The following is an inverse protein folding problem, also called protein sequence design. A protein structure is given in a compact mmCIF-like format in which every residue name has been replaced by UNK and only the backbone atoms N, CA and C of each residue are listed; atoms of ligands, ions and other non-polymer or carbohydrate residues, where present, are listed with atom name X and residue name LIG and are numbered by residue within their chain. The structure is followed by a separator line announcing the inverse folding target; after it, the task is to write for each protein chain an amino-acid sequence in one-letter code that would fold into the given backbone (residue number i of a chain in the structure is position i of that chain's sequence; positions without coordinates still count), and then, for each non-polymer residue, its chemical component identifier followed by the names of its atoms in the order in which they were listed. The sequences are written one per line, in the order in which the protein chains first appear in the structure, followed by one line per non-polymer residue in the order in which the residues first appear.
data_IF_175927617556
#
_entry.id   IF_175927617556
#
_cell.length_a   1.000
_cell.length_b   1.000
_cell.length_c   1.000
_cell.angle_alpha   90.00
_cell.angle_beta   90.00
_cell.angle_gamma   90.00
#
_symmetry.space_group_name_H-M   'P 1'
#
loop_
_entity.id
_entity.type
_entity.pdbx_description
1 polymer ?
#
# COMPACT_ATOMS: atom_id res chain seq x y z
N UNK A 1 -17.32 -24.36 -3.04
CA UNK A 1 -17.82 -23.44 -3.62
C UNK A 1 -18.75 -23.24 -5.03
N UNK A 2 -20.16 -23.66 -4.76
CA UNK A 2 -20.93 -23.92 -5.96
C UNK A 2 -21.94 -22.65 -6.21
N UNK A 3 -21.79 -22.26 -7.64
CA UNK A 3 -23.49 -21.78 -8.10
C UNK A 3 -24.45 -22.42 -8.14
N UNK A 4 -25.69 -21.74 -7.39
CA UNK A 4 -26.95 -22.41 -7.40
C UNK A 4 -27.75 -23.40 -8.15
N UNK A 5 -27.53 -22.96 -9.54
CA UNK A 5 -27.62 -23.44 -10.57
C UNK A 5 -27.15 -25.10 -10.60
N UNK A 6 -25.58 -24.78 -10.38
CA UNK A 6 -24.96 -25.71 -10.25
C UNK A 6 -25.17 -27.12 -8.73
N UNK A 7 -25.76 -26.35 -7.65
CA UNK A 7 -26.22 -27.20 -6.76
C UNK A 7 -27.42 -27.56 -7.38
N UNK A 8 -28.10 -27.25 -7.84
CA UNK A 8 -30.02 -27.58 -8.12
C UNK A 8 -29.67 -28.85 -9.67
N UNK A 9 -28.58 -28.62 -10.49
CA UNK A 9 -28.23 -29.65 -11.44
C UNK A 9 -27.50 -30.86 -10.63
N UNK A 10 -26.83 -30.94 -9.67
CA UNK A 10 -26.12 -31.87 -9.16
C UNK A 10 -27.40 -32.56 -7.87
N UNK A 11 -28.77 -32.50 -8.22
CA UNK A 11 -29.71 -32.58 -7.23
C UNK A 11 -29.90 -32.34 -5.84
N UNK A 12 -29.42 -31.20 -5.77
CA UNK A 12 -29.26 -30.89 -3.86
C UNK A 12 -30.91 -30.11 -4.19
N UNK A 13 -31.84 -30.11 -3.40
CA UNK A 13 -33.05 -29.88 -3.19
C UNK A 13 -32.84 -27.88 -2.50
N UNK A 14 -33.81 -27.35 -2.59
CA UNK A 14 -34.11 -26.04 -2.43
C UNK A 14 -33.90 -25.60 -1.16
N UNK A 15 -34.81 -26.28 -0.37
CA UNK A 15 -34.96 -26.96 1.01
C UNK A 15 -33.83 -27.64 1.61
N UNK A 16 -32.47 -27.93 1.12
CA UNK A 16 -31.45 -28.47 1.77
C UNK A 16 -30.76 -27.34 1.80
N UNK A 17 -30.31 -26.63 0.62
CA UNK A 17 -29.55 -25.47 0.60
C UNK A 17 -29.75 -24.53 1.66
N UNK A 18 -31.58 -24.41 2.00
CA UNK A 18 -31.73 -23.66 2.73
C UNK A 18 -31.71 -23.90 4.21
N UNK A 19 -31.64 -25.50 4.49
CA UNK A 19 -31.41 -26.21 5.73
C UNK A 19 -29.87 -26.10 6.09
N UNK A 20 -28.98 -26.10 5.24
CA UNK A 20 -27.36 -26.30 5.45
C UNK A 20 -27.26 -24.62 5.85
N UNK A 21 -27.79 -23.55 4.86
CA UNK A 21 -27.46 -22.18 5.41
C UNK A 21 -27.68 -22.18 6.81
N UNK A 22 -28.91 -22.14 7.59
CA UNK A 22 -29.55 -22.34 8.06
C UNK A 22 -28.89 -22.65 9.59
N UNK A 23 -28.41 -24.00 9.02
CA UNK A 23 -28.04 -24.80 10.23
C UNK A 23 -26.04 -23.93 10.05
N UNK A 24 -25.54 -23.47 9.31
CA UNK A 24 -24.38 -22.50 9.45
C UNK A 24 -23.16 -23.56 8.77
N UNK A 25 -23.31 -24.20 8.17
CA UNK A 25 -23.07 -25.41 7.57
C UNK A 25 -22.47 -24.79 6.11
N UNK A 26 -23.27 -24.20 5.40
CA UNK A 26 -23.06 -23.06 3.96
C UNK A 26 -23.27 -22.20 4.04
N UNK A 27 -22.76 -20.90 4.06
CA UNK A 27 -22.37 -19.53 4.08
C UNK A 27 -22.93 -19.32 2.71
N UNK A 28 -23.27 -18.36 2.48
CA UNK A 28 -24.16 -17.77 1.17
C UNK A 28 -22.92 -16.35 0.88
N UNK A 29 -21.85 -16.76 0.00
CA UNK A 29 -20.95 -15.89 -0.29
C UNK A 29 -21.18 -14.72 -1.02
N UNK A 30 -22.28 -15.01 -1.70
CA UNK A 30 -22.54 -13.51 -2.76
C UNK A 30 -24.28 -14.09 -3.13
N UNK A 31 -24.68 -13.13 -3.87
CA UNK A 31 -26.04 -13.81 -4.77
C UNK A 31 -25.87 -15.34 -5.89
N UNK A 32 -26.59 -15.96 -5.26
CA UNK A 32 -26.53 -17.18 -5.48
C UNK A 32 -25.14 -18.36 -6.26
N UNK A 33 -24.43 -17.99 -4.85
CA UNK A 33 -23.21 -18.93 -4.91
C UNK A 33 -22.75 -18.79 -3.43
N UNK A 34 -22.58 -19.96 -3.01
CA UNK A 34 -22.73 -20.57 -1.57
C UNK A 34 -21.02 -21.34 -1.64
N UNK A 35 -20.65 -21.65 0.04
CA UNK A 35 -19.60 -22.36 0.32
C UNK A 35 -19.33 -22.56 1.48
N UNK A 36 -18.63 -23.75 1.69
CA UNK A 36 -18.55 -23.77 3.53
C UNK A 36 -17.65 -22.61 4.60
N UNK A 37 -17.07 -22.01 3.51
CA UNK A 37 -16.30 -21.34 4.55
C UNK A 37 -16.82 -19.68 3.71
N UNK A 38 -16.97 -18.63 5.25
CA UNK A 38 -17.22 -17.41 4.87
C UNK A 38 -16.21 -16.60 5.29
N UNK A 39 -15.03 -17.06 4.48
CA UNK A 39 -13.68 -15.52 4.49
C UNK A 39 -13.29 -14.59 3.57
N UNK A 40 -12.99 -14.13 3.77
CA UNK A 40 -13.10 -12.84 2.45
C UNK A 40 -12.34 -13.48 1.25
N UNK A 41 -11.47 -14.58 1.11
CA UNK A 41 -10.88 -14.77 -0.14
C UNK A 41 -11.98 -15.79 -0.78
N UNK A 42 -12.91 -16.27 0.45
CA UNK A 42 -13.98 -17.05 -0.22
C UNK A 42 -15.29 -16.35 -1.22
N UNK A 43 -15.30 -14.86 -0.27
CA UNK A 43 -16.29 -14.66 -1.04
C UNK A 43 -15.91 -13.41 -2.03
N UNK A 44 -14.49 -13.14 -2.18
CA UNK A 44 -14.01 -12.37 -3.51
C UNK A 44 -13.96 -13.39 -4.80
N UNK A 45 -13.56 -14.79 -4.32
CA UNK A 45 -13.69 -15.88 -5.64
C UNK A 45 -15.27 -15.96 -6.15
N UNK A 46 -16.09 -16.06 -5.02
CA UNK A 46 -17.30 -16.08 -5.63
C UNK A 46 -17.93 -14.82 -6.12
N UNK A 47 -17.58 -13.99 -6.09
CA UNK A 47 -17.83 -12.33 -6.96
C UNK A 47 -17.31 -12.96 -8.12
N UNK A 48 -15.93 -13.10 -8.28
CA UNK A 48 -15.05 -12.90 -9.48
C UNK A 48 -15.86 -14.18 -10.30
N UNK A 49 -16.63 -15.00 -10.12
CA UNK A 49 -17.65 -16.46 -10.95
C UNK A 49 -18.44 -15.41 -11.76
N UNK A 50 -18.90 -14.12 -10.95
CA UNK A 50 -19.86 -13.58 -11.26
C UNK A 50 -19.65 -12.22 -12.49
N UNK A 51 -18.03 -11.74 -12.87
CA UNK A 51 -18.07 -10.90 -13.52
C UNK A 51 -17.85 -11.52 -14.64
N UNK A 52 -17.74 -10.48 -15.45
CA UNK A 52 -17.12 -11.08 -17.01
C UNK A 52 -15.76 -11.79 -17.13
N UNK A 53 -15.80 -12.76 -18.38
CA UNK A 53 -15.02 -13.27 -18.53
C UNK A 53 -13.00 -12.39 -19.04
N UNK A 54 -12.62 -12.95 -18.21
CA UNK A 54 -11.36 -11.76 -18.27
C UNK A 54 -11.16 -10.52 -17.71
N UNK A 55 -11.85 -10.20 -16.69
CA UNK A 55 -12.14 -9.37 -15.53
C UNK A 55 -10.95 -9.98 -14.26
N UNK A 56 -10.28 -9.13 -13.74
CA UNK A 56 -9.12 -9.27 -12.68
C UNK A 56 -9.13 -8.33 -12.24
N UNK A 57 -8.14 -8.45 -10.43
CA UNK A 57 -8.26 -7.82 -9.35
C UNK A 57 -6.69 -7.05 -9.87
N UNK A 58 -7.51 -5.91 -9.36
CA UNK A 58 -6.95 -4.87 -9.47
C UNK A 58 -6.42 -3.39 -8.46
N UNK A 59 -5.89 -2.58 -8.81
CA UNK A 59 -6.02 -1.49 -7.94
C UNK A 59 -5.31 -1.91 -6.45
N UNK A 60 -6.68 -1.56 -5.38
CA UNK A 60 -6.47 -1.73 -3.84
C UNK A 60 -6.53 -3.14 -3.82
N UNK A 61 -7.56 -3.57 -4.51
CA UNK A 61 -7.79 -5.71 -4.36
C UNK A 61 -6.05 -5.78 -4.89
N UNK A 62 -5.68 -5.48 -6.09
CA UNK A 62 -4.68 -6.31 -6.69
C UNK A 62 -3.63 -6.32 -5.53
N UNK A 63 -3.13 -4.61 -4.90
CA UNK A 63 -2.27 -4.51 -3.75
C UNK A 63 -2.48 -5.49 -2.57
N UNK A 64 -3.27 -5.64 -2.03
CA UNK A 64 -3.96 -6.44 -1.30
C UNK A 64 -3.39 -7.90 -1.02
N UNK A 65 -4.22 -8.81 -2.23
CA UNK A 65 -3.08 -9.89 -2.82
C UNK A 65 -1.97 -9.62 -3.17
N UNK A 66 -1.69 -8.84 -3.82
CA UNK A 66 0.14 -8.84 -3.50
C UNK A 66 1.07 -8.24 -2.37
N UNK A 67 0.43 -8.22 -1.10
CA UNK A 67 0.51 -8.10 0.17
C UNK A 67 1.51 -6.64 0.53
N UNK A 68 0.78 -5.36 -0.46
CA UNK A 68 1.27 -3.86 -0.42
C UNK A 68 0.58 -2.95 0.03
N UNK A 69 -0.75 -3.51 0.05
CA UNK A 69 -1.63 -2.07 0.54
C UNK A 69 -1.56 -1.33 1.66
N UNK A 70 -1.58 -0.19 1.24
CA UNK A 70 -0.37 0.50 1.90
C UNK A 70 -2.17 2.02 2.11
N UNK A 71 -3.05 1.63 1.26
CA UNK A 71 -4.24 2.82 1.35
C UNK A 71 -5.53 1.44 1.30
N UNK A 72 -6.10 1.68 2.31
CA UNK A 72 -7.52 1.18 2.54
C UNK A 72 -8.57 1.86 1.52
N UNK A 73 -9.78 1.00 0.75
CA UNK A 73 -10.84 1.04 0.19
C UNK A 73 -11.79 -0.04 0.88
N UNK A 74 -12.77 0.38 1.21
CA UNK A 74 -13.71 -1.22 1.66
C UNK A 74 -14.11 -1.64 -0.04
N UNK A 75 -14.16 -0.78 -0.92
CA UNK A 75 -14.81 -1.39 -2.35
C UNK A 75 -13.73 -2.90 -2.69
N UNK A 76 -14.37 -3.68 -3.60
CA UNK A 76 -13.59 -4.92 -4.28
C UNK A 76 -13.14 -3.89 -5.33
N UNK A 77 -11.67 -4.03 -5.83
CA UNK A 77 -11.72 -2.81 -7.21
C UNK A 77 -11.11 -4.23 -8.29
N UNK A 78 -11.86 -3.58 -9.52
CA UNK A 78 -11.57 -4.47 -10.47
C UNK A 78 -11.09 -4.40 -11.57
N UNK A 79 -10.71 -4.52 -12.54
CA UNK A 79 -10.48 -4.77 -14.31
C UNK A 79 -11.00 -5.06 -14.90
N UNK A 80 -11.59 -4.56 -15.47
CA UNK A 80 -12.32 -5.42 -16.76
C UNK A 80 -11.76 -5.34 -17.68
N UNK A 81 -12.07 -6.05 -18.96
CA UNK A 81 -11.30 -5.82 -20.06
C UNK A 81 -12.09 -4.99 -21.21
N UNK A 82 -10.84 -4.00 -21.99
CA UNK A 82 -11.56 -3.26 -22.98
C UNK A 82 -12.30 -3.80 -24.05
N UNK A 83 -13.37 -2.88 -24.05
CA UNK A 83 -14.62 -3.11 -24.17
C UNK A 83 -15.62 -3.87 -24.04
N UNK A 84 -15.38 -4.56 -22.33
CA UNK A 84 -16.35 -4.86 -21.85
C UNK A 84 -17.15 -4.42 -20.94
N UNK A 85 -18.50 -4.14 -20.88
CA UNK A 85 -19.40 -3.55 -20.24
C UNK A 85 -19.41 -4.38 -19.06
N UNK A 86 -19.15 -4.26 -17.54
CA UNK A 86 -19.61 -4.58 -16.58
C UNK A 86 -20.91 -4.21 -16.09
N UNK A 87 -21.66 -4.85 -15.29
CA UNK A 87 -22.92 -4.56 -14.66
C UNK A 87 -22.34 -4.15 -12.66
N UNK A 88 -23.07 -2.66 -13.10
CA UNK A 88 -22.92 -2.57 -11.66
C UNK A 88 -23.18 -3.02 -10.07
N UNK A 89 -21.96 -3.57 -9.21
CA UNK A 89 -22.57 -4.35 -7.82
C UNK A 89 -21.93 -3.44 -7.06
N UNK A 90 -23.16 -3.92 -5.96
CA UNK A 90 -22.72 -2.90 -5.12
C UNK A 90 -21.20 -2.99 -4.02
N UNK A 91 -20.68 -2.41 -3.93
CA UNK A 91 -19.19 -2.66 -3.03
C UNK A 91 -18.34 -3.30 -4.23
N UNK A 92 -18.46 -2.93 -5.24
CA UNK A 92 -17.43 -3.18 -6.19
C UNK A 92 -17.28 -1.86 -7.05
N UNK A 93 -15.71 -1.28 -7.07
CA UNK A 93 -15.24 -0.36 -8.01
C UNK A 93 -15.00 -0.89 -9.47
N UNK A 94 -15.34 -0.74 -10.54
CA UNK A 94 -15.23 -1.16 -11.63
C UNK A 94 -14.36 -0.58 -12.37
N UNK A 95 -13.20 -0.72 -12.63
CA UNK A 95 -12.18 0.56 -13.93
C UNK A 95 -11.96 -0.64 -15.18
N UNK A 96 -12.55 0.38 -15.72
CA UNK A 96 -12.63 0.01 -17.76
C UNK A 96 -11.17 0.73 -17.99
N UNK A 97 -10.65 0.12 -18.47
CA UNK A 97 -9.53 0.26 -18.79
C UNK A 97 -9.23 -0.03 -20.51
N UNK A 98 -8.22 0.81 -21.30
CA UNK A 98 -8.02 0.87 -22.37
C UNK A 98 -6.72 -0.37 -22.72
N UNK A 99 -5.97 -0.18 -21.47
CA UNK A 99 -4.93 -0.83 -21.73
C UNK A 99 -5.83 -2.77 -21.34
N UNK A 100 -5.11 -3.95 -22.02
CA UNK A 100 -5.16 -4.82 -21.16
C UNK A 100 -4.47 -5.29 -20.46
N UNK A 101 -4.95 -6.65 -19.70
CA UNK A 101 -3.77 -7.20 -18.77
C UNK A 101 -3.49 -8.37 -19.11
N UNK A 102 -2.34 -8.86 -20.27
CA UNK A 102 -2.52 -10.20 -20.50
C UNK A 102 -1.65 -11.21 -19.60
N UNK A 103 -0.56 -10.09 -18.51
CA UNK A 103 0.12 -11.32 -17.90
C UNK A 103 -0.86 -11.10 -16.28
N UNK A 104 -1.97 -11.63 -16.72
CA UNK A 104 -3.02 -11.75 -15.53
C UNK A 104 -2.66 -13.00 -14.62
N UNK A 105 -2.19 -13.00 -13.13
CA UNK A 105 -1.56 -13.92 -12.35
C UNK A 105 -2.58 -14.56 -11.64
N UNK A 106 -2.91 -15.49 -11.14
CA UNK A 106 -3.99 -16.58 -10.25
C UNK A 106 -3.30 -16.01 -8.90
N UNK A 107 -3.44 -15.31 -8.13
CA UNK A 107 -3.30 -15.30 -6.32
C UNK A 107 -4.99 -16.30 -5.93
N UNK A 108 -4.26 -17.06 -5.02
CA UNK A 108 -5.31 -17.48 -4.05
C UNK A 108 -6.58 -18.01 -4.62
N UNK A 109 -6.94 -18.21 -5.98
CA UNK A 109 -7.73 -18.42 -6.93
C UNK A 109 -8.59 -17.52 -7.44
N UNK A 110 -7.95 -16.20 -7.47
CA UNK A 110 -8.68 -14.74 -7.88
C UNK A 110 -7.38 -14.21 -9.19
N UNK A 111 -8.22 -14.14 -9.93
CA UNK A 111 -7.59 -13.69 -11.47
C UNK A 111 -6.48 -11.95 -11.01
N UNK A 112 -5.84 -11.98 -10.75
CA UNK A 112 -5.18 -10.62 -10.29
C UNK A 112 -4.02 -9.75 -11.32
N UNK A 113 -3.59 -8.64 -11.93
CA UNK A 113 -3.38 -8.06 -12.63
C UNK A 113 -2.31 -7.57 -11.39
N UNK A 114 -1.41 -8.30 -12.06
CA UNK A 114 0.61 -7.64 -11.84
C UNK A 114 1.05 -7.02 -11.20
N UNK A 115 1.69 -7.11 -10.19
CA UNK A 115 1.87 -5.82 -8.70
C UNK A 115 2.43 -5.17 -9.20
N UNK A 116 3.23 -4.60 -10.09
CA UNK A 116 3.40 -3.54 -10.75
C UNK A 116 2.01 -2.89 -11.40
N UNK A 117 1.28 -3.51 -11.92
CA UNK A 117 0.64 -2.97 -12.70
C UNK A 117 -0.73 -2.44 -11.48
N UNK A 118 -0.99 -2.77 -10.40
CA UNK A 118 -1.45 -2.44 -9.50
C UNK A 118 -1.37 -1.35 -8.58
N UNK A 119 0.42 -1.33 -8.43
CA UNK A 119 0.87 -0.46 -8.23
C UNK A 119 0.77 1.32 -8.99
N UNK A 120 1.09 0.62 -9.93
CA UNK A 120 1.03 2.10 -11.09
C UNK A 120 -0.16 2.36 -11.40
N UNK A 121 -1.26 1.51 -11.22
CA UNK A 121 -2.80 2.34 -11.66
C UNK A 121 -2.44 3.01 -10.31
N UNK A 122 -2.59 2.57 -9.42
CA UNK A 122 -2.67 3.08 -7.94
C UNK A 122 -2.31 4.76 -8.08
N UNK A 123 -1.15 4.92 -8.22
CA UNK A 123 0.42 6.09 -8.60
C UNK A 123 -0.42 6.80 -9.61
N UNK A 124 -1.14 6.44 -10.05
CA UNK A 124 -2.01 7.36 -11.25
C UNK A 124 -3.14 8.11 -10.57
N UNK A 125 -4.20 7.59 -9.86
CA UNK A 125 -5.08 7.90 -9.39
C UNK A 125 -5.63 8.69 -8.31
N UNK A 126 -4.98 8.03 -7.15
CA UNK A 126 -4.66 8.55 -5.60
C UNK A 126 -4.00 9.84 -5.79
N UNK A 127 -4.25 10.65 -4.45
CA UNK A 127 -3.33 11.46 -4.28
C UNK A 127 -1.71 11.16 -4.09
N UNK A 128 -1.19 11.89 -4.35
CA UNK A 128 0.37 11.98 -4.40
C UNK A 128 0.84 11.29 -2.77
N UNK A 129 0.61 12.27 -2.06
CA UNK A 129 1.07 11.55 -0.83
C UNK A 129 0.79 10.02 -0.02
N UNK A 130 -0.31 9.52 -0.61
CA UNK A 130 -0.97 8.33 -0.64
C UNK A 130 -0.14 7.53 -1.43
N UNK A 131 0.33 8.02 -3.05
CA UNK A 131 0.57 6.92 -3.84
C UNK A 131 2.20 6.47 -3.93
N UNK A 132 2.92 7.29 -3.19
CA UNK A 132 4.21 7.21 -2.82
C UNK A 132 4.78 5.74 -1.76
N UNK A 133 3.64 6.08 -0.86
CA UNK A 133 3.79 4.71 0.15
C UNK A 133 2.95 3.53 -0.25
N UNK A 134 2.44 3.27 -1.48
CA UNK A 134 2.10 2.37 -2.60
C UNK A 134 3.46 1.63 -2.77
N UNK A 135 3.89 2.62 -3.54
CA UNK A 135 5.07 2.36 -4.43
C UNK A 135 5.89 1.73 -4.03
N UNK A 136 6.90 2.28 -2.43
CA UNK A 136 7.64 1.82 -1.66
C UNK A 136 7.05 0.93 -1.33
N UNK A 137 6.28 0.22 -0.52
CA UNK A 137 5.53 -0.97 -0.19
C UNK A 137 5.31 -1.96 -0.80
N UNK A 138 5.44 -1.97 -1.99
CA UNK A 138 5.83 -2.69 -3.38
C UNK A 138 6.57 -3.07 -3.86
N UNK A 139 7.58 -2.87 -3.87
CA UNK A 139 9.27 -2.43 -3.89
C UNK A 139 9.61 -3.35 -2.45
N UNK A 140 9.21 -3.03 -1.31
CA UNK A 140 9.61 -3.64 -0.01
C UNK A 140 9.11 -5.17 0.33
N UNK A 141 7.74 -5.27 -0.68
CA UNK A 141 7.21 -6.54 -0.34
C UNK A 141 8.00 -7.50 -1.15
N UNK A 142 9.28 -7.03 -2.19
CA UNK A 142 9.13 -7.76 -3.32
C UNK A 142 8.50 -8.10 -4.32
N UNK A 143 7.15 -8.00 -4.17
CA UNK A 143 5.97 -7.62 -5.27
C UNK A 143 6.29 -7.78 -6.61
N UNK A 144 7.11 -6.80 -7.17
CA UNK A 144 7.72 -6.45 -8.06
C UNK A 144 9.35 -5.73 -8.18
N UNK A 145 9.99 -5.29 -8.84
CA UNK A 145 11.26 -4.77 -8.82
C UNK A 145 11.27 -3.20 -9.67
N UNK A 146 12.28 -2.76 -9.64
CA UNK A 146 11.86 -1.07 -10.04
C UNK A 146 11.97 -1.07 -11.05
N UNK A 147 12.56 -2.13 -12.45
CA UNK A 147 12.19 -2.07 -13.36
C UNK A 147 10.72 -2.65 -14.25
N UNK A 148 9.78 -3.21 -13.43
CA UNK A 148 8.94 -3.38 -13.43
C UNK A 148 7.57 -2.48 -13.66
N UNK A 149 8.12 -1.46 -12.44
CA UNK A 149 7.24 -0.41 -12.07
C UNK A 149 7.99 0.82 -13.67
N UNK A 150 8.86 0.99 -13.72
CA UNK A 150 9.28 1.82 -15.02
C UNK A 150 9.00 1.13 -16.53
N UNK A 151 8.94 0.16 -16.37
CA UNK A 151 7.92 -0.92 -17.48
C UNK A 151 6.88 -0.26 -17.89
N UNK A 152 6.11 -0.90 -16.41
CA UNK A 152 4.51 -0.44 -16.76
C UNK A 152 3.89 0.63 -16.51
N UNK A 153 5.12 2.07 -16.31
CA UNK A 153 4.48 3.96 -16.45
C UNK A 153 4.81 4.27 -17.85
N UNK A 154 5.44 3.10 -18.78
CA UNK A 154 5.70 3.56 -20.04
C UNK A 154 5.14 2.98 -20.98
N UNK A 155 4.44 1.64 -20.49
CA UNK A 155 2.81 1.04 -21.07
C UNK A 155 2.17 2.29 -20.83
N UNK A 156 1.27 2.78 -19.59
CA UNK A 156 0.98 3.89 -19.52
C UNK A 156 0.78 5.63 -20.18
N UNK A 157 1.37 5.16 -20.95
CA UNK A 157 2.13 6.87 -21.70
C UNK A 157 0.47 7.15 -22.80
N UNK A 158 0.36 8.68 -22.40
CA UNK A 158 -0.80 9.30 -22.52
C UNK A 158 -2.04 9.40 -21.67
N UNK A 159 -1.94 8.25 -20.59
CA UNK A 159 -2.57 8.27 -19.92
C UNK A 159 -3.00 8.94 -18.75
N UNK A 160 -4.17 9.14 -18.06
CA UNK A 160 -4.12 10.50 -17.13
C UNK A 160 -3.23 10.08 -15.34
N UNK A 161 -2.64 10.79 -15.47
CA UNK A 161 -1.47 10.77 -14.27
C UNK A 161 -0.36 10.02 -14.19
N UNK A 162 0.03 9.29 -15.67
CA UNK A 162 1.63 8.56 -15.49
C UNK A 162 2.29 9.61 -15.31
N UNK A 163 2.24 11.07 -15.48
CA UNK A 163 3.38 11.52 -15.10
C UNK A 163 3.86 11.65 -13.59
N UNK A 164 2.44 11.96 -12.81
CA UNK A 164 2.25 11.58 -11.41
C UNK A 164 3.24 10.09 -10.93
N UNK A 165 2.89 9.55 -11.65
CA UNK A 165 3.23 8.03 -11.43
C UNK A 165 4.55 7.83 -11.64
N UNK A 166 5.04 8.02 -12.99
CA UNK A 166 6.58 8.12 -13.17
C UNK A 166 7.63 8.79 -12.29
N UNK A 167 7.02 10.39 -11.92
CA UNK A 167 7.44 11.06 -10.81
C UNK A 167 8.03 10.28 -9.55
N UNK A 168 7.08 9.69 -8.91
CA UNK A 168 7.00 8.44 -7.92
C UNK A 168 7.65 7.52 -7.82
N UNK A 169 7.67 6.96 -9.11
CA UNK A 169 8.79 5.94 -9.15
C UNK A 169 10.15 6.19 -9.15
N UNK A 170 10.86 6.99 -9.51
CA UNK A 170 11.72 7.82 -9.47
C UNK A 170 12.36 8.14 -8.15
N UNK A 171 11.45 8.23 -7.04
CA UNK A 171 11.18 8.18 -6.14
C UNK A 171 11.23 7.22 -4.77
N UNK A 172 10.56 6.33 -5.25
CA UNK A 172 10.09 5.26 -4.38
C UNK A 172 11.47 4.18 -3.91
N UNK A 173 11.33 4.10 -2.76
CA UNK A 173 12.17 3.41 -1.51
C UNK A 173 11.60 2.25 -1.01
N UNK A 174 12.28 1.13 -1.21
CA UNK A 174 11.73 0.00 -0.44
C UNK A 174 12.30 0.27 1.20
N UNK A 175 12.89 1.11 1.41
CA UNK A 175 13.84 1.12 2.76
C UNK A 175 12.46 1.32 4.10
N UNK A 176 11.85 2.39 3.45
CA UNK A 176 10.37 2.88 4.11
C UNK A 176 9.69 1.77 4.28
N UNK A 177 9.14 1.64 6.16
CA UNK A 177 8.98 0.67 6.93
C UNK A 177 7.35 1.18 6.91
N UNK A 178 7.04 2.49 6.80
CA UNK A 178 5.75 2.77 7.12
C UNK A 178 5.23 3.68 5.89
N UNK A 179 3.61 3.68 6.01
CA UNK A 179 3.09 4.80 4.94
C UNK A 179 3.31 6.23 5.47
N UNK A 180 3.48 6.04 6.74
CA UNK A 180 3.65 7.87 6.98
C UNK A 180 5.43 8.21 7.34
N UNK A 181 6.30 7.26 6.85
CA UNK A 181 7.64 7.88 6.88
C UNK A 181 8.16 8.26 5.55
N UNK A 182 7.13 7.37 4.23
CA UNK A 182 6.78 7.53 2.68
C UNK A 182 6.31 9.03 2.71
N UNK A 183 5.24 9.45 3.47
CA UNK A 183 4.46 10.29 3.34
C UNK A 183 5.74 11.39 3.96
N UNK A 184 6.05 11.58 5.18
CA UNK A 184 7.32 12.53 5.93
C UNK A 184 8.11 12.78 4.50
N UNK A 185 8.73 11.67 3.67
CA UNK A 185 9.95 11.84 3.15
C UNK A 185 8.96 12.54 2.10
N UNK A 186 8.06 12.83 1.35
CA UNK A 186 7.46 12.81 0.49
C UNK A 186 7.58 14.87 0.51
N UNK A 187 6.47 14.76 1.58
CA UNK A 187 6.69 16.40 1.63
C UNK A 187 7.50 16.95 2.01
N UNK A 188 9.15 16.77 2.63
CA UNK A 188 10.13 17.12 2.43
C UNK A 188 10.57 17.06 1.14
N UNK A 189 10.65 16.54 0.23
CA UNK A 189 10.75 16.58 -1.18
C UNK A 189 9.84 17.36 -1.61
N UNK A 190 8.55 17.24 -1.98
CA UNK A 190 7.98 18.55 -2.39
C UNK A 190 8.35 19.53 -1.82
N UNK A 191 8.28 19.90 -0.55
CA UNK A 191 8.78 21.02 0.00
C UNK A 191 10.19 21.56 -0.11
N UNK A 192 10.86 21.18 -1.59
CA UNK A 192 12.34 21.76 -2.14
C UNK A 192 13.13 21.66 -0.97
N UNK A 193 13.49 20.30 -0.33
CA UNK A 193 14.06 20.18 0.64
C UNK A 193 15.39 18.80 -0.20
N UNK A 194 16.74 18.45 0.16
CA UNK A 194 17.08 17.68 -0.17
C UNK A 194 16.10 16.67 0.42
N UNK A 195 16.77 15.15 -0.84
CA UNK A 195 16.30 14.20 -0.22
C UNK A 195 16.50 13.76 1.19
N UNK A 196 15.98 13.13 2.54
CA UNK A 196 16.48 12.49 3.28
C UNK A 196 16.48 10.81 2.83
N UNK A 197 17.85 10.34 3.41
CA UNK A 197 18.11 8.86 3.26
C UNK A 197 16.88 8.32 4.15
N UNK A 198 16.15 7.49 3.59
CA UNK A 198 15.41 6.54 4.95
C UNK A 198 16.05 5.35 5.60
N UNK A 199 15.43 5.17 6.45
CA UNK A 199 16.29 3.90 7.29
C UNK A 199 17.63 4.61 7.63
N UNK A 200 18.04 5.41 7.97
CA UNK A 200 19.85 5.86 8.21
C UNK A 200 19.90 5.52 9.46
N UNK A 201 20.92 4.19 9.30
CA UNK A 201 21.70 3.84 10.33
C UNK A 201 22.85 4.56 10.48
N UNK A 202 23.13 5.14 12.47
CA UNK A 202 24.27 5.72 12.82
C UNK A 202 25.01 4.50 13.68
N UNK A 203 26.30 4.70 13.50
CA UNK A 203 26.95 4.13 13.44
C UNK A 203 28.14 4.73 15.02
N UNK A 204 28.53 3.93 16.02
CA UNK A 204 29.36 3.71 16.96
C UNK A 204 30.89 4.52 17.09
N UNK A 205 31.48 4.78 17.80
CA UNK A 205 32.96 4.81 17.52
C UNK A 205 33.54 3.73 16.75
N UNK A 206 33.44 2.42 16.90
CA UNK A 206 33.85 1.25 15.96
C UNK A 206 33.47 1.36 14.67
N UNK A 207 32.45 2.04 14.14
CA UNK A 207 31.88 1.89 13.22
C UNK A 207 30.27 0.93 13.02
N UNK A 208 30.31 0.45 14.28
CA UNK A 208 29.37 -0.53 13.96
C UNK A 208 27.82 0.25 14.25
N UNK A 209 26.75 -0.11 13.34
CA UNK A 209 25.49 0.27 13.68
C UNK A 209 24.73 0.12 14.62
N UNK A 210 24.38 1.17 15.48
CA UNK A 210 23.66 1.40 17.13
C UNK A 210 22.09 1.38 16.81
N UNK A 211 22.00 2.81 15.81
CA UNK A 211 20.58 3.18 16.17
C UNK A 211 20.32 3.76 14.45
N UNK A 212 18.90 3.05 14.37
CA UNK A 212 18.18 3.49 13.13
C UNK A 212 17.56 4.25 12.78
N UNK A 213 17.55 5.48 12.41
CA UNK A 213 16.47 6.70 12.23
C UNK A 213 15.43 6.38 10.73
N UNK A 214 13.99 6.81 11.23
CA UNK A 214 13.27 6.77 9.99
C UNK A 214 13.57 6.96 8.60
N UNK A 215 14.55 8.35 8.75
CA UNK A 215 14.92 9.39 8.40
C UNK A 215 16.26 10.31 8.21
N UNK A 216 17.32 10.25 7.61
CA UNK A 216 17.91 11.22 7.94
C UNK A 216 18.33 12.07 6.95
N UNK A 217 19.58 13.15 7.79
CA UNK A 217 20.62 14.16 6.85
C UNK A 217 21.90 14.02 7.09
N UNK A 218 22.76 12.56 6.47
CA UNK A 218 23.83 12.41 7.45
C UNK A 218 24.80 13.27 7.54
N UNK A 219 25.34 13.89 6.66
CA UNK A 219 26.15 14.98 6.42
C UNK A 219 25.98 16.02 7.56
N UNK A 220 24.44 16.31 7.78
CA UNK A 220 24.16 17.35 8.61
C UNK A 220 23.72 16.59 10.04
N UNK A 221 24.09 15.44 10.59
CA UNK A 221 23.48 14.76 11.47
C UNK A 221 22.21 15.45 11.91
N UNK A 222 21.27 15.16 11.06
CA UNK A 222 19.64 15.36 11.60
C UNK A 222 18.98 14.22 11.16
N UNK A 223 18.24 13.71 12.40
CA UNK A 223 17.92 12.49 12.24
C UNK A 223 16.36 12.80 12.53
N UNK A 224 15.27 12.44 11.83
CA UNK A 224 14.00 12.28 11.79
C UNK A 224 12.59 11.40 12.31
N UNK A 225 12.27 11.49 12.99
CA UNK A 225 11.29 10.13 13.15
C UNK A 225 9.80 10.36 13.13
N UNK A 226 8.85 9.40 12.49
CA UNK A 226 7.67 9.09 12.74
C UNK A 226 7.09 8.81 14.30
N UNK A 227 6.81 9.35 15.10
CA UNK A 227 6.05 8.51 16.37
C UNK A 227 4.62 8.58 15.77
N UNK A 228 3.93 7.20 15.26
CA UNK A 228 2.96 6.70 15.15
C UNK A 228 1.85 6.45 16.28
N UNK A 229 2.45 6.45 17.22
CA UNK A 229 1.57 5.63 18.52
C UNK A 229 2.49 6.13 20.23
N UNK A 230 1.94 6.96 20.60
CA UNK A 230 2.55 7.19 22.29
C UNK A 230 2.12 6.13 22.95
N UNK A 231 2.74 4.64 22.63
CA UNK A 231 2.26 3.13 23.55
C UNK A 231 3.49 3.79 25.03
N UNK A 232 2.70 4.24 25.88
CA UNK A 232 3.42 4.92 27.55
C UNK A 232 3.82 3.21 28.04
N UNK A 233 4.43 2.72 27.58
CA UNK A 233 5.20 0.92 28.64
C UNK A 233 6.21 1.88 28.83
N UNK A 234 6.25 2.09 30.81
CA UNK A 234 7.38 2.58 31.46
C UNK A 234 8.86 1.95 30.88
N UNK A 235 9.06 0.48 30.67
CA UNK A 235 10.08 0.15 30.35
C UNK A 235 10.95 1.08 28.93
N UNK A 236 9.79 1.17 27.68
CA UNK A 236 10.28 1.77 26.29
C UNK A 236 10.63 3.10 26.59
N UNK A 237 10.15 4.39 27.21
CA UNK A 237 10.60 5.45 27.86
C UNK A 237 12.10 5.75 28.20
N UNK A 238 12.62 4.74 28.80
CA UNK A 238 13.79 4.86 29.67
C UNK A 238 15.07 4.63 28.24
N UNK A 239 14.57 3.67 27.52
CA UNK A 239 15.18 2.90 26.37
C UNK A 239 14.94 4.31 25.66
N UNK A 240 14.05 4.79 25.14
CA UNK A 240 13.96 6.11 24.06
C UNK A 240 14.79 6.85 24.57
N UNK A 241 15.21 7.33 25.85
CA UNK A 241 15.47 8.26 26.55
C UNK A 241 17.17 8.28 26.41
N UNK A 242 17.79 7.20 26.65
CA UNK A 242 19.14 7.12 27.02
C UNK A 242 19.61 6.59 25.25
N UNK A 243 18.55 6.27 24.20
CA UNK A 243 18.95 6.42 22.46
C UNK A 243 18.97 8.17 22.23
N UNK A 244 18.00 8.97 22.97
CA UNK A 244 18.15 10.65 22.37
C UNK A 244 19.56 11.17 22.98
N UNK A 245 19.81 10.70 23.98
CA UNK A 245 20.85 11.49 24.67
C UNK A 245 21.87 10.84 24.28
N UNK A 246 22.71 9.79 23.62
CA UNK A 246 23.74 9.47 22.94
C UNK A 246 23.62 10.55 21.99
N UNK A 247 22.05 10.07 21.33
CA UNK A 247 22.34 10.98 19.73
C UNK A 247 22.77 12.30 19.85
N UNK A 248 22.23 12.87 20.80
CA UNK A 248 22.15 14.13 21.10
C UNK A 248 24.30 14.48 21.20
N UNK A 249 24.77 13.79 22.69
CA UNK A 249 25.80 13.15 22.94
C UNK A 249 26.61 13.39 21.38
N UNK A 250 26.29 12.27 20.21
CA UNK A 250 27.18 12.35 19.26
C UNK A 250 26.51 13.50 18.19
N UNK A 251 25.89 14.73 18.28
CA UNK A 251 26.05 15.74 17.71
C UNK A 251 24.46 15.49 16.62
N UNK A 252 24.06 14.58 16.85
CA UNK A 252 22.44 14.86 16.16
C UNK A 252 21.69 15.32 16.57
N UNK A 253 21.01 16.25 15.40
CA UNK A 253 19.87 16.87 15.86
C UNK A 253 18.40 16.16 15.77
N UNK A 254 17.41 15.65 16.33
CA UNK A 254 16.52 14.91 16.51
C UNK A 254 15.12 15.81 16.26
N UNK A 255 14.14 15.29 15.02
CA UNK A 255 13.25 15.83 15.67
C UNK A 255 12.02 14.32 15.71
N UNK A 256 11.06 14.43 16.28
CA UNK A 256 10.05 13.85 15.91
C UNK A 256 8.83 14.52 15.87
N UNK A 257 8.04 13.47 14.93
CA UNK A 257 6.81 14.42 14.33
C UNK A 257 5.85 13.29 13.90
N UNK A 258 4.66 13.54 14.87
CA UNK A 258 3.64 12.60 15.06
C UNK A 258 2.24 12.96 14.12
N UNK A 259 1.15 12.11 13.91
CA UNK A 259 -0.14 12.04 13.03
C UNK A 259 -0.17 14.12 12.80
N UNK A 260 -0.54 14.38 14.10
CA UNK A 260 -1.11 15.87 14.23
C UNK A 260 0.14 16.41 13.52
N UNK A 261 1.14 16.55 13.29
CA UNK A 261 2.36 17.32 12.63
C UNK A 261 2.30 16.98 11.17
N UNK A 262 2.11 15.57 10.58
CA UNK A 262 2.22 15.22 9.77
C UNK A 262 0.73 15.95 8.44
N UNK A 263 -0.57 15.12 9.37
CA UNK A 263 -1.54 15.87 8.32
C UNK A 263 -2.56 16.90 8.62
N UNK A 264 -1.92 18.21 10.15
CA UNK A 264 -2.41 18.99 9.91
C UNK A 264 -1.65 20.29 10.53
N UNK A 265 -0.01 20.28 10.49
CA UNK A 265 0.72 21.16 10.24
C UNK A 265 2.25 20.90 9.19
N UNK A 266 1.52 20.68 7.76
CA UNK A 266 2.58 19.87 7.36
C UNK A 266 3.70 21.14 6.72
N UNK A 267 3.34 21.99 6.46
CA UNK A 267 4.20 23.44 6.17
C UNK A 267 5.37 23.22 7.39
N UNK A 268 4.84 23.57 8.78
CA UNK A 268 5.72 23.53 10.34
C UNK A 268 6.95 22.67 10.02
N UNK A 269 6.36 21.11 9.89
CA UNK A 269 7.83 20.38 9.13
C UNK A 269 8.78 20.71 8.07
N UNK A 270 8.01 21.16 7.40
CA UNK A 270 9.13 21.89 6.13
C UNK A 270 9.98 22.88 6.73
N UNK A 271 9.12 23.49 7.48
CA UNK A 271 10.06 25.19 7.99
C UNK A 271 10.78 24.59 9.30
N UNK A 272 10.28 23.90 10.08
CA UNK A 272 11.80 22.90 11.21
C UNK A 272 12.80 22.35 10.44
N UNK A 273 12.35 21.28 9.65
CA UNK A 273 13.60 20.70 8.72
C UNK A 273 14.72 21.79 8.25
N UNK A 274 13.82 22.72 7.51
CA UNK A 274 14.73 24.01 6.75
C UNK A 274 15.76 24.59 7.74
N UNK A 275 15.21 25.15 8.63
CA UNK A 275 16.03 26.38 9.35
C UNK A 275 17.35 25.03 10.25
N UNK A 276 16.68 23.80 10.32
CA UNK A 276 18.08 22.75 10.83
C UNK A 276 19.22 22.38 9.65
N UNK A 277 18.61 22.54 8.23
CA UNK A 277 19.53 22.27 7.56
C UNK A 277 20.62 23.74 6.96
N UNK A 278 20.08 24.79 7.65
CA UNK A 278 20.54 26.26 6.90
C UNK A 278 20.88 26.80 7.85
N UNK A 279 21.04 26.30 9.50
CA UNK A 279 21.86 26.09 10.53
C UNK A 279 23.49 25.80 10.62
N UNK A 280 24.21 26.52 10.96
CA UNK A 280 25.56 26.44 11.01
C UNK A 280 25.59 24.65 11.73
N UNK A 281 26.58 23.69 11.42
CA UNK A 281 27.08 22.78 12.42
C UNK A 281 27.87 22.52 13.74
#
# INVERSE_FOLDING_TARGET
MWRYGELMAGGVSRGAVRHEVEAGRLGRLSRGVYGYTDDETSRLRALFRRLPPGTVAGFHTGARLHRFGAVTDDRVHVIVPPGVSARRIRGVATHQTVLPVPDALEIAGIPCAPAARCAVDLARVIRRADALPVLDLCLRAGACRREDLLTEVAWHAGLRGVRQAGQLVALADPRSECRQESQLRLLLIDGGLPTPEPQLWVPDEDGLPIYRLDLGYRDRRIGLEYDGRSHLEPGRLHHDRSRLNWLAEQGWRMRVYTATDLYRRPQHIVASVRALLTAPA
#
